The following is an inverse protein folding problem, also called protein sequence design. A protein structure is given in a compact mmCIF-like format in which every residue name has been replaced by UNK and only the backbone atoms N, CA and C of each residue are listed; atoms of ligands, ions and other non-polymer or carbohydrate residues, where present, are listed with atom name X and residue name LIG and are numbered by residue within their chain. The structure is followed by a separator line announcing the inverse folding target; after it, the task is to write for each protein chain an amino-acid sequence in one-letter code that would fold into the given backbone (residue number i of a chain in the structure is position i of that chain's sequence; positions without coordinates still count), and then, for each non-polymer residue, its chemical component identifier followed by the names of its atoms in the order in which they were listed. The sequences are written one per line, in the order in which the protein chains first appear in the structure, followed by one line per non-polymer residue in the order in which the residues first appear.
data_IF_589387046113
#
_entry.id   IF_589387046113
#
_cell.length_a   1.000
_cell.length_b   1.000
_cell.length_c   1.000
_cell.angle_alpha   90.00
_cell.angle_beta   90.00
_cell.angle_gamma   90.00
#
_symmetry.space_group_name_H-M   'P 1'
#
loop_
_entity.id
_entity.type
_entity.pdbx_description
1 polymer ?
#
# COMPACT_ATOMS: atom_id res chain seq x y z
N UNK A 1 14.60 3.39 -6.23
CA UNK A 1 14.30 3.63 -4.80
C UNK A 1 14.34 2.50 -3.98
N UNK A 2 15.77 2.22 -2.88
CA UNK A 2 15.04 1.67 -1.80
C UNK A 2 13.91 1.59 -0.92
N UNK A 3 13.38 2.51 -0.51
CA UNK A 3 12.40 2.68 0.16
C UNK A 3 11.45 1.64 -0.16
N UNK A 4 11.08 1.76 -1.92
CA UNK A 4 10.28 1.38 -2.39
C UNK A 4 9.73 -0.16 -1.95
N UNK A 5 11.07 -0.88 -1.72
CA UNK A 5 11.30 -2.52 -1.35
C UNK A 5 10.15 -2.50 0.09
N UNK A 6 10.04 -1.89 0.57
CA UNK A 6 9.48 -1.75 1.79
C UNK A 6 7.78 -1.57 1.79
N UNK A 7 7.42 -0.95 0.80
CA UNK A 7 5.99 -0.46 0.14
C UNK A 7 5.55 -1.49 -0.29
N UNK A 8 4.12 -2.10 -0.37
CA UNK A 8 3.10 -3.20 -0.48
C UNK A 8 2.11 -2.54 -1.14
N UNK A 9 1.15 -3.09 -2.17
CA UNK A 9 -0.13 -2.90 -2.29
C UNK A 9 -0.48 -4.38 -1.71
N UNK A 10 -1.90 -4.85 -1.10
CA UNK A 10 -2.67 -6.13 -0.72
C UNK A 10 -3.66 -6.10 -1.46
N UNK A 11 -3.39 -6.90 -2.33
CA UNK A 11 -5.21 -6.74 -2.82
C UNK A 11 -6.44 -7.32 -2.28
N UNK A 12 -7.14 -6.31 -2.51
CA UNK A 12 -8.82 -6.35 -1.80
C UNK A 12 -8.56 -5.54 -0.83
N UNK A 13 -7.52 -4.47 -0.42
CA UNK A 13 -7.32 -3.52 0.64
C UNK A 13 -6.96 -2.24 -0.59
N UNK A 14 -7.70 -1.40 0.12
CA UNK A 14 -7.43 -0.06 -0.08
C UNK A 14 -6.27 0.91 0.25
N UNK A 15 -5.33 1.61 -0.32
CA UNK A 15 -4.25 1.85 0.02
C UNK A 15 -2.78 1.41 0.14
N UNK A 16 -2.18 1.89 0.36
CA UNK A 16 -0.41 1.26 0.49
C UNK A 16 -0.06 0.76 1.61
N UNK A 17 0.93 0.06 2.04
CA UNK A 17 1.56 -0.46 3.45
C UNK A 17 2.99 -0.85 3.81
N UNK A 18 3.25 -0.65 4.52
CA UNK A 18 4.29 -0.57 4.82
C UNK A 18 4.76 -1.98 5.67
N UNK A 19 5.80 -2.63 4.93
CA UNK A 19 6.09 -4.34 5.39
C UNK A 19 7.20 -4.23 6.43
N UNK A 20 6.40 -4.47 7.69
CA UNK A 20 7.33 -4.27 9.11
C UNK A 20 8.35 -5.74 8.80
N UNK A 21 7.03 -6.86 8.93
CA UNK A 21 8.34 -8.29 9.44
C UNK A 21 7.52 -9.76 8.33
N UNK A 22 7.81 -10.43 7.89
CA UNK A 22 7.41 -11.75 8.03
C UNK A 22 6.73 -12.21 9.29
N UNK A 23 5.93 -13.03 9.72
CA UNK A 23 5.47 -14.11 10.56
C UNK A 23 4.89 -14.69 9.86
N UNK A 24 4.64 -15.85 11.70
CA UNK A 24 4.22 -17.26 11.51
C UNK A 24 2.77 -17.42 10.78
N UNK A 25 2.40 -17.30 10.30
CA UNK A 25 0.97 -17.04 9.84
C UNK A 25 0.32 -15.88 8.78
N UNK A 26 1.60 -15.08 8.70
CA UNK A 26 1.67 -14.35 6.98
C UNK A 26 2.38 -13.12 7.31
N UNK A 27 2.01 -11.82 6.89
CA UNK A 27 2.99 -10.71 7.41
C UNK A 27 2.31 -9.56 7.68
N UNK A 28 3.16 -9.15 8.63
CA UNK A 28 2.86 -8.08 9.61
C UNK A 28 2.98 -6.43 8.91
N UNK A 29 2.14 -6.21 8.49
CA UNK A 29 2.21 -4.31 7.74
C UNK A 29 1.35 -3.53 8.43
N UNK A 30 2.43 -2.11 8.48
CA UNK A 30 1.06 -1.11 9.00
C UNK A 30 0.82 -0.34 7.90
N UNK A 31 -0.38 0.03 8.03
CA UNK A 31 -1.04 1.41 6.87
C UNK A 31 -0.21 2.69 6.79
N UNK A 32 -0.31 3.11 5.59
CA UNK A 32 0.12 4.18 5.37
C UNK A 32 -0.48 5.29 4.68
N UNK A 33 -1.17 5.75 6.66
CA UNK A 33 -2.58 7.07 6.70
C UNK A 33 -2.24 7.11 7.88
N UNK A 34 -2.90 8.25 8.91
CA UNK A 34 -2.98 9.36 9.84
C UNK A 34 -2.82 7.73 10.62
N UNK A 35 -3.05 6.65 10.70
CA UNK A 35 -3.65 5.79 12.01
C UNK A 35 -2.41 5.09 12.14
N UNK A 36 -1.30 4.57 11.15
CA UNK A 36 -0.50 3.52 11.07
C UNK A 36 -1.00 2.65 12.04
N UNK A 37 -2.01 2.35 11.28
CA UNK A 37 -2.52 0.40 12.15
C UNK A 37 -2.13 -0.52 11.56
N UNK A 38 -1.39 -1.45 12.77
CA UNK A 38 -1.11 -2.51 12.21
C UNK A 38 -1.59 -3.49 12.44
N UNK A 39 -1.48 -4.42 11.10
CA UNK A 39 -2.43 -5.53 10.82
C UNK A 39 -1.68 -6.39 10.07
N UNK A 40 -2.45 -7.87 10.81
CA UNK A 40 -1.58 -8.70 9.98
C UNK A 40 -2.12 -9.61 8.91
N UNK A 41 -1.36 -9.69 7.46
CA UNK A 41 -1.84 -9.73 6.60
C UNK A 41 -1.72 -11.52 6.32
N UNK A 42 -3.08 -12.43 6.07
CA UNK A 42 -2.65 -14.00 6.26
C UNK A 42 -1.88 -13.89 5.28
N UNK A 43 -1.63 -15.65 4.82
CA UNK A 43 -1.51 -16.26 4.26
C UNK A 43 -1.06 -16.51 2.64
N UNK A 44 -2.55 -15.88 2.64
CA UNK A 44 -3.29 -16.01 1.32
C UNK A 44 -3.81 -14.49 0.98
N UNK A 45 -3.30 -13.77 1.30
CA UNK A 45 -2.97 -12.34 0.68
C UNK A 45 -1.83 -12.16 0.01
N UNK A 46 -2.26 -11.24 -0.96
CA UNK A 46 -1.53 -11.24 -2.44
C UNK A 46 -0.92 -9.74 -1.66
N UNK A 47 0.28 -9.86 -1.30
CA UNK A 47 1.05 -8.80 -1.30
C UNK A 47 2.08 -8.40 -2.58
N UNK A 48 1.95 -7.47 -3.22
CA UNK A 48 2.82 -6.57 -4.01
C UNK A 48 3.66 -5.29 -3.46
N UNK A 49 4.82 -5.44 -3.76
CA UNK A 49 5.78 -4.94 -3.12
C UNK A 49 6.03 -3.30 -4.68
N UNK A 50 5.73 -2.38 -4.30
CA UNK A 50 5.92 -1.63 -4.89
C UNK A 50 6.85 -1.34 -6.21
N UNK A 51 8.38 -1.69 -5.33
CA UNK A 51 9.26 -1.65 -6.23
C UNK A 51 9.42 -2.94 -7.31
N UNK A 52 8.67 -4.11 -7.38
CA UNK A 52 8.47 -5.24 -8.07
C UNK A 52 7.59 -5.24 -9.43
N UNK A 53 6.74 -3.62 -9.08
CA UNK A 53 5.78 -3.23 -10.52
C UNK A 53 6.28 -2.81 -11.30
N UNK A 54 5.92 -2.86 -12.55
CA UNK A 54 6.28 -2.56 -13.62
C UNK A 54 5.10 -2.12 -15.06
N UNK A 55 5.52 -1.26 -15.62
CA UNK A 55 4.24 -0.76 -16.47
C UNK A 55 4.95 -0.94 -17.84
N UNK A 56 4.42 -1.91 -18.31
CA UNK A 56 4.19 -2.32 -19.77
C UNK A 56 4.77 -1.07 -20.89
N UNK A 57 5.57 -0.86 -21.75
CA UNK A 57 5.76 0.15 -22.99
C UNK A 57 5.66 -0.92 -23.84
N UNK A 58 5.53 0.21 -25.05
CA UNK A 58 5.48 -0.72 -26.51
C UNK A 58 6.98 0.00 -27.06
N UNK A 59 7.63 0.07 -26.68
CA UNK A 59 8.96 0.44 -27.28
C UNK A 59 9.57 -0.63 -27.71
N UNK A 60 9.98 -0.47 -29.14
CA UNK A 60 10.88 -1.16 -30.11
C UNK A 60 12.57 -1.39 -29.28
N UNK A 61 12.78 -1.26 -27.84
CA UNK A 61 13.55 -1.49 -27.06
C UNK A 61 13.61 -2.88 -26.67
N UNK A 62 14.67 -3.73 -26.33
CA UNK A 62 14.65 -5.11 -25.30
C UNK A 62 14.08 -4.95 -24.50
N UNK A 63 13.51 -3.63 -23.79
CA UNK A 63 12.91 -4.01 -22.34
C UNK A 63 11.27 -3.33 -22.41
N UNK A 64 10.90 -4.29 -22.34
CA UNK A 64 9.13 -3.78 -22.91
C UNK A 64 8.24 -3.35 -21.45
N UNK A 65 9.14 -2.87 -20.46
CA UNK A 65 8.40 -2.56 -19.14
C UNK A 65 9.44 -1.39 -18.93
N UNK A 66 8.65 -0.89 -17.99
CA UNK A 66 9.39 0.46 -17.17
C UNK A 66 9.18 -0.06 -15.90
N UNK A 67 10.24 0.03 -14.82
CA UNK A 67 9.91 0.17 -13.43
C UNK A 67 8.71 1.50 -12.35
N UNK A 68 8.22 0.88 -11.46
CA UNK A 68 7.25 2.13 -11.18
C UNK A 68 7.99 3.07 -10.64
N UNK A 69 9.12 2.80 -10.07
CA UNK A 69 10.07 3.85 -8.96
C UNK A 69 10.29 4.92 -9.99
N UNK A 70 10.74 4.47 -11.26
CA UNK A 70 11.38 5.67 -12.70
C UNK A 70 9.80 6.48 -13.07
N UNK A 71 8.90 5.46 -13.16
CA UNK A 71 7.52 6.37 -13.65
C UNK A 71 7.02 7.33 -12.11
N UNK A 72 7.03 7.06 -11.19
CA UNK A 72 7.13 7.76 -9.97
C UNK A 72 8.32 9.17 -9.47
N UNK A 73 8.62 8.46 -10.32
CA UNK A 73 10.35 9.88 -9.95
C UNK A 73 9.54 10.87 -11.38
N UNK A 74 9.50 10.17 -12.45
CA UNK A 74 8.97 11.21 -13.82
C UNK A 74 7.22 12.21 -13.57
N UNK A 75 6.72 11.46 -12.59
CA UNK A 75 5.27 11.99 -11.68
C UNK A 75 6.35 13.14 -11.17
N UNK A 76 6.98 12.89 -9.65
CA UNK A 76 7.63 13.70 -9.32
C UNK A 76 8.14 14.80 -9.92
N UNK A 77 9.05 15.05 -10.65
CA UNK A 77 9.55 15.93 -11.48
C UNK A 77 9.31 17.06 -12.17
N UNK A 78 7.63 16.04 -13.08
CA UNK A 78 6.51 16.86 -13.89
C UNK A 78 6.11 17.52 -13.38
N UNK A 79 5.21 17.74 -12.01
CA UNK A 79 3.79 17.57 -11.22
C UNK A 79 4.20 18.23 -9.41
N UNK A 80 4.93 17.37 -9.34
CA UNK A 80 5.79 17.78 -7.47
C UNK A 80 3.99 17.33 -6.81
N UNK A 81 4.07 18.22 -5.95
CA UNK A 81 2.74 17.41 -5.30
C UNK A 81 1.33 18.03 -5.89
N UNK A 82 1.26 18.22 -6.66
CA UNK A 82 -0.23 18.86 -7.52
C UNK A 82 -0.34 17.70 -8.77
N UNK A 83 -0.81 16.56 -8.94
CA UNK A 83 -1.50 16.18 -9.91
C UNK A 83 -2.60 16.77 -10.50
N UNK A 84 -2.27 16.66 -11.92
CA UNK A 84 -3.65 17.46 -12.94
C UNK A 84 -4.69 16.54 -12.88
N UNK A 85 -4.68 14.87 -12.08
CA UNK A 85 -5.73 14.17 -12.30
C UNK A 85 -5.62 13.75 -11.16
N UNK A 86 -7.07 12.74 -10.82
CA UNK A 86 -7.76 12.06 -9.29
C UNK A 86 -8.24 10.93 -9.96
N UNK A 87 -7.55 9.81 -8.99
CA UNK A 87 -8.10 8.63 -9.72
C UNK A 87 -9.70 8.53 -9.61
N UNK A 88 -10.58 9.27 -9.56
CA UNK A 88 -11.63 9.71 -10.11
C UNK A 88 -11.78 10.21 -11.53
N UNK A 89 -11.03 10.80 -11.80
CA UNK A 89 -11.02 11.82 -13.07
C UNK A 89 -11.41 10.22 -14.27
N UNK A 90 -11.78 11.14 -15.32
CA UNK A 90 -12.34 10.29 -16.81
C UNK A 90 -11.41 9.41 -17.57
N UNK A 91 -11.29 7.93 -17.93
CA UNK A 91 -10.41 7.54 -18.38
C UNK A 91 -9.64 7.95 -19.85
N UNK A 92 -10.24 9.33 -20.41
CA UNK A 92 -9.49 10.16 -21.48
C UNK A 92 -8.15 10.79 -20.61
N UNK A 93 -8.60 11.23 -19.34
CA UNK A 93 -7.60 12.35 -19.07
C UNK A 93 -6.49 11.25 -18.00
N UNK A 94 -6.99 10.23 -17.44
CA UNK A 94 -6.31 9.61 -16.84
C UNK A 94 -5.42 8.48 -17.81
N UNK A 95 -5.32 8.63 -19.12
CA UNK A 95 -4.70 8.10 -20.47
C UNK A 95 -3.87 8.94 -20.91
N UNK A 96 -4.08 10.38 -20.75
CA UNK A 96 -3.38 12.05 -21.18
C UNK A 96 -2.26 11.82 -20.13
N UNK A 97 -2.82 11.82 -18.98
CA UNK A 97 -1.76 11.77 -17.68
C UNK A 97 -0.70 10.72 -17.95
N UNK A 98 -1.15 9.74 -18.36
CA UNK A 98 -0.20 8.46 -18.29
C UNK A 98 1.06 8.74 -19.51
N UNK A 99 0.38 9.06 -20.80
CA UNK A 99 0.59 9.73 -21.96
C UNK A 99 2.08 10.46 -21.79
N UNK A 100 1.60 11.85 -20.59
CA UNK A 100 2.53 12.36 -20.67
C UNK A 100 4.00 12.38 -19.60
N UNK A 101 3.67 11.49 -18.74
CA UNK A 101 4.95 11.13 -18.11
C UNK A 101 5.62 9.67 -18.99
N UNK A 102 5.03 8.69 -19.57
CA UNK A 102 5.37 7.37 -20.20
C UNK A 102 5.03 7.55 -21.41
N UNK A 103 5.41 8.26 -22.44
CA UNK A 103 4.66 7.76 -23.94
C UNK A 103 3.98 7.30 -24.58
N UNK A 104 5.45 6.09 -24.14
CA UNK A 104 5.34 4.76 -25.14
C UNK A 104 4.91 3.63 -24.43
N UNK A 105 4.38 4.12 -23.03
CA UNK A 105 3.05 3.11 -22.47
C UNK A 105 2.65 1.99 -23.33
N UNK A 106 2.20 0.88 -23.38
CA UNK A 106 1.30 0.06 -24.03
C UNK A 106 -0.23 0.21 -23.40
N UNK A 107 -1.16 0.80 -24.38
CA UNK A 107 -2.53 1.25 -23.93
C UNK A 107 -3.50 -0.08 -24.12
N UNK A 108 -2.76 -1.13 -24.34
CA UNK A 108 -3.70 -2.51 -24.47
C UNK A 108 -3.73 -3.69 -23.15
N UNK A 109 -2.09 -3.20 -22.55
CA UNK A 109 -1.84 -3.95 -21.56
C UNK A 109 -1.99 -3.11 -20.58
N UNK A 110 -2.01 -1.87 -19.96
CA UNK A 110 -2.14 -1.16 -19.40
C UNK A 110 -3.36 -0.40 -18.67
N UNK A 111 -4.17 -1.01 -17.42
CA UNK A 111 -5.37 -1.19 -17.64
C UNK A 111 -6.19 0.52 -16.90
N UNK A 112 -7.04 1.02 -17.27
CA UNK A 112 -7.33 2.16 -16.39
C UNK A 112 -7.22 2.06 -14.92
N UNK A 113 -7.60 1.26 -14.22
CA UNK A 113 -7.82 0.27 -12.84
C UNK A 113 -6.44 0.81 -12.78
N UNK A 114 -5.42 0.60 -12.93
CA UNK A 114 -3.58 0.34 -13.07
C UNK A 114 -3.39 2.04 -12.56
N UNK A 115 -4.13 2.58 -13.53
CA UNK A 115 -3.24 4.10 -13.98
C UNK A 115 -4.39 4.96 -12.76
N UNK A 116 -5.49 4.51 -12.12
CA UNK A 116 -6.06 4.85 -11.07
C UNK A 116 -5.44 4.64 -10.09
N UNK A 117 -4.64 3.45 -9.63
CA UNK A 117 -3.61 2.97 -8.71
C UNK A 117 -2.57 3.62 -8.40
N UNK A 118 -1.71 4.14 -9.52
CA UNK A 118 -0.82 4.51 -9.62
C UNK A 118 -0.80 6.38 -9.25
N UNK A 119 -2.31 6.37 -9.62
CA UNK A 119 -2.42 8.29 -9.17
C UNK A 119 -2.68 8.25 -7.41
N UNK A 120 -3.48 7.17 -7.56
CA UNK A 120 -3.74 6.88 -5.54
C UNK A 120 -2.61 6.55 -4.92
N UNK A 121 -1.92 6.01 -5.67
CA UNK A 121 -0.65 5.60 -5.04
C UNK A 121 0.66 6.66 -4.70
N UNK A 122 0.86 7.62 -5.61
CA UNK A 122 1.28 8.34 -6.06
C UNK A 122 1.40 9.59 -4.58
N UNK A 123 -0.12 10.07 -4.40
CA UNK A 123 -0.66 10.95 -3.68
C UNK A 123 -0.45 10.11 -1.87
N UNK A 124 -0.56 9.44 -1.73
CA UNK A 124 -0.34 8.31 -0.27
C UNK A 124 1.14 8.44 -0.19
N UNK A 125 2.12 8.53 -1.24
CA UNK A 125 3.27 8.10 -0.77
C UNK A 125 4.00 9.92 -0.72
N UNK A 126 3.48 10.51 -0.87
CA UNK A 126 3.86 12.05 -0.93
C UNK A 126 3.33 12.44 0.38
N UNK A 127 2.48 12.53 1.00
CA UNK A 127 1.73 12.26 2.09
C UNK A 127 2.24 11.86 3.33
N UNK A 128 2.49 10.34 3.40
CA UNK A 128 2.83 9.49 4.25
C UNK A 128 4.24 8.95 4.02
N UNK A 129 4.61 9.01 3.25
CA UNK A 129 5.97 8.42 3.19
C UNK A 129 6.90 9.52 1.96
N UNK A 130 7.03 10.97 2.14
CA UNK A 130 7.80 11.97 1.58
C UNK A 130 9.36 11.25 1.34
N UNK A 131 9.89 10.60 2.06
CA UNK A 131 10.90 10.13 1.80
C UNK A 131 11.46 9.16 1.30
N UNK A 132 11.10 8.65 0.26
CA UNK A 132 10.66 7.73 -0.70
C UNK A 132 11.22 8.35 -1.72
N UNK A 133 11.17 9.54 -1.98
CA UNK A 133 11.54 10.42 -2.83
C UNK A 133 12.97 11.15 -2.98
N UNK A 134 13.34 11.30 -1.76
CA UNK A 134 14.71 11.21 -1.03
C UNK A 134 15.85 10.80 -1.28
N UNK A 135 17.03 10.81 -2.43
CA UNK A 135 18.05 9.86 -2.97
C UNK A 135 19.02 10.01 -1.89
N UNK A 136 19.09 10.54 -0.87
CA UNK A 136 19.99 10.63 -0.21
C UNK A 136 19.76 9.99 1.15
N UNK A 137 20.33 9.26 1.38
CA UNK A 137 20.62 8.22 3.13
C UNK A 137 18.79 8.01 3.48
N UNK A 138 19.28 6.64 3.51
CA UNK A 138 19.72 5.60 4.78
C UNK A 138 19.10 5.80 5.66
N UNK A 139 18.38 4.88 6.60
CA UNK A 139 17.97 5.30 7.82
C UNK A 139 17.05 5.85 8.08
N UNK A 140 15.43 6.05 8.46
CA UNK A 140 14.96 6.50 9.54
C UNK A 140 14.39 5.33 10.41
N UNK A 141 14.66 4.38 11.14
CA UNK A 141 14.18 3.92 12.03
C UNK A 141 14.06 5.45 13.01
N UNK A 142 12.63 5.66 13.23
CA UNK A 142 12.27 6.76 14.32
C UNK A 142 10.60 5.97 14.59
N UNK A 143 10.46 5.97 15.75
CA UNK A 143 10.68 5.62 17.06
C UNK A 143 9.79 4.77 17.69
N UNK A 144 9.87 3.51 18.64
CA UNK A 144 9.37 2.98 19.34
C UNK A 144 9.26 3.82 20.86
N UNK A 145 7.97 4.67 20.94
CA UNK A 145 7.77 5.24 21.66
C UNK A 145 6.71 4.54 22.70
N UNK A 146 6.94 3.56 24.19
CA UNK A 146 5.78 3.23 25.04
C UNK A 146 5.43 3.99 25.80
N UNK A 147 3.85 3.83 25.58
CA UNK A 147 3.32 3.66 26.92
C UNK A 147 2.88 2.48 27.50
N UNK A 148 3.93 1.50 28.13
CA UNK A 148 3.63 0.56 29.49
C UNK A 148 2.85 1.67 30.39
N UNK A 149 1.99 1.58 30.99
CA UNK A 149 0.86 0.30 31.72
C UNK A 149 -0.03 1.84 32.53
N UNK A 150 -1.17 1.02 33.46
CA UNK A 150 -1.89 -0.88 34.21
C UNK A 150 -3.01 0.05 34.01
N UNK A 151 -4.22 -0.71 34.03
CA UNK A 151 -5.44 -1.33 35.30
C UNK A 151 -5.86 -3.24 34.69
N UNK A 152 -5.55 -4.16 34.73
CA UNK A 152 -6.33 -4.73 36.15
C UNK A 152 -7.22 -4.51 36.55
N UNK A 153 -8.57 -5.28 35.43
CA UNK A 153 -9.29 -5.51 36.61
C UNK A 153 -10.11 -7.31 36.30
N UNK A 154 -8.77 -7.80 37.19
CA UNK A 154 -9.15 -9.34 37.51
C UNK A 154 -11.01 -9.25 38.07
N UNK A 155 -11.42 -10.37 38.59
CA UNK A 155 -12.23 -10.67 39.77
C UNK A 155 -14.14 -10.50 38.67
N UNK A 156 -14.48 -11.59 38.87
CA UNK A 156 -14.59 -12.99 39.28
C UNK A 156 -15.38 -13.61 38.89
N UNK A 157 -15.20 -14.93 38.32
CA UNK A 157 -15.71 -16.41 38.68
C UNK A 157 -17.36 -16.27 39.28
N UNK A 158 -18.57 -16.34 38.70
CA UNK A 158 -18.82 -17.91 39.96
C UNK A 158 -19.79 -18.19 38.54
N UNK A 159 -20.67 -19.50 38.71
CA UNK A 159 -20.61 -20.48 38.15
C UNK A 159 -22.22 -20.86 37.88
N UNK A 160 -22.85 -21.21 36.68
CA UNK A 160 -24.28 -21.78 36.77
C UNK A 160 -24.63 -23.13 36.30
N UNK A 161 -24.31 -24.40 36.90
CA UNK A 161 -24.39 -25.46 36.91
C UNK A 161 -25.65 -25.75 36.41
N UNK A 162 -25.51 -27.12 35.90
CA UNK A 162 -26.44 -28.38 35.21
C UNK A 162 -27.37 -28.16 36.52
N UNK A 163 -28.74 -28.56 36.23
CA UNK A 163 -29.98 -29.90 36.50
C UNK A 163 -31.51 -29.66 36.00
N UNK A 164 -31.98 -30.52 36.10
CA UNK A 164 -32.75 -30.74 35.48
C UNK A 164 -34.02 -30.38 35.65
N UNK A 165 -35.13 -30.23 34.64
CA UNK A 165 -36.74 -31.02 35.03
C UNK A 165 -37.75 -30.95 33.82
N UNK A 166 -37.71 -32.29 33.69
CA UNK A 166 -38.72 -32.79 33.32
C UNK A 166 -40.33 -31.99 33.03
N UNK A 167 -40.74 -32.94 31.45
CA UNK A 167 -42.03 -33.01 31.29
C UNK A 167 -43.01 -31.85 30.61
N UNK A 168 -43.24 -32.22 29.18
CA UNK A 168 -44.69 -32.03 29.13
C UNK A 168 -44.81 -33.06 27.35
N UNK A 169 -46.23 -33.33 27.17
CA UNK A 169 -46.41 -34.62 26.11
C UNK A 169 -46.09 -35.77 25.39
#
# INVERSE_FOLDING_TARGET
MEALKQIANVAGYSGLYRILKPGRAGVIVESLDDKKAKTMMGPTARVSVLNDISIYVDDDSEEQSVSLSTVLLAISEQYGDALPVEPKSSTDQLADFMASVVPAYDRDRVRTTDIKKLVSWYGILRQFAPEVFDVTTGETEEDASVAETPEAIEVTETPVAETPKVEKA
#
